data_IF_170972788993
#
_entry.id   IF_170972788993
#
_cell.length_a   1.000
_cell.length_b   1.000
_cell.length_c   1.000
_cell.angle_alpha   90.00
_cell.angle_beta   90.00
_cell.angle_gamma   90.00
#
_symmetry.space_group_name_H-M   'P 1'
#
loop_
_entity.id
_entity.type
_entity.pdbx_description
1 polymer ?
#
# COMPACT_ATOMS: atom_id res chain seq x y z
N UNK A 1 71.60 -74.00 -22.35
CA UNK A 1 71.77 -72.43 -22.88
C UNK A 1 71.27 -72.38 -21.71
N UNK A 2 71.92 -71.17 -20.92
CA UNK A 2 71.06 -70.02 -20.34
C UNK A 2 71.40 -68.96 -20.67
N UNK A 3 70.36 -68.09 -20.71
CA UNK A 3 70.24 -66.51 -21.09
C UNK A 3 69.38 -65.77 -20.14
N UNK A 4 69.85 -65.39 -19.12
CA UNK A 4 69.79 -64.26 -17.86
C UNK A 4 69.44 -62.90 -18.85
N UNK A 5 68.45 -62.15 -17.52
CA UNK A 5 68.15 -60.99 -17.28
C UNK A 5 66.52 -60.70 -18.40
N UNK A 6 66.16 -59.66 -17.90
CA UNK A 6 65.98 -58.89 -16.93
C UNK A 6 64.55 -58.59 -16.33
N UNK A 7 64.04 -58.20 -15.03
CA UNK A 7 62.93 -57.71 -14.54
C UNK A 7 62.42 -56.17 -15.35
N UNK A 8 61.59 -55.99 -15.71
CA UNK A 8 60.87 -54.59 -16.55
C UNK A 8 60.75 -53.99 -14.95
N UNK A 9 61.47 -52.95 -14.66
CA UNK A 9 61.50 -51.99 -13.85
C UNK A 9 60.67 -51.07 -14.74
N UNK A 10 59.82 -50.81 -14.99
CA UNK A 10 59.13 -49.27 -15.30
C UNK A 10 58.62 -48.72 -14.36
N UNK A 11 59.42 -47.82 -14.15
CA UNK A 11 58.71 -46.53 -13.52
C UNK A 11 58.13 -45.68 -14.33
N UNK A 12 57.14 -45.06 -13.64
CA UNK A 12 57.09 -43.49 -13.99
C UNK A 12 56.20 -43.15 -15.57
N UNK A 13 55.03 -43.84 -15.72
CA UNK A 13 54.13 -43.25 -16.52
C UNK A 13 52.53 -42.78 -15.88
N UNK A 14 52.53 -41.64 -14.98
CA UNK A 14 51.15 -41.14 -14.34
C UNK A 14 51.84 -39.54 -14.03
N UNK A 15 52.19 -38.81 -14.90
CA UNK A 15 52.30 -37.09 -14.34
C UNK A 15 51.59 -35.78 -14.14
N UNK A 16 50.53 -36.58 -14.09
CA UNK A 16 48.66 -35.64 -14.43
C UNK A 16 48.04 -36.59 -13.23
N UNK A 17 48.28 -36.91 -11.97
CA UNK A 17 47.23 -37.47 -10.91
C UNK A 17 47.33 -35.64 -10.52
N UNK A 18 45.97 -35.15 -9.98
CA UNK A 18 45.80 -34.01 -9.44
C UNK A 18 46.44 -35.08 -7.94
N UNK A 19 46.96 -33.88 -7.41
CA UNK A 19 47.57 -34.36 -5.68
C UNK A 19 45.70 -33.97 -4.85
N UNK A 20 46.10 -35.00 -3.98
CA UNK A 20 45.16 -34.65 -2.98
C UNK A 20 44.69 -33.58 -2.60
N UNK A 21 46.23 -32.68 -2.26
CA UNK A 21 46.40 -31.41 -1.55
C UNK A 21 45.39 -30.39 -2.83
N UNK A 22 45.67 -30.29 -3.83
CA UNK A 22 44.94 -29.53 -4.83
C UNK A 22 43.80 -29.77 -5.00
N UNK A 23 43.00 -30.98 -4.73
CA UNK A 23 41.81 -31.38 -4.66
C UNK A 23 41.26 -31.03 -3.08
N UNK A 24 41.52 -30.64 -2.25
CA UNK A 24 41.25 -30.21 -0.87
C UNK A 24 41.39 -28.43 -1.16
N UNK A 25 42.20 -28.00 -2.29
CA UNK A 25 42.69 -26.51 -2.03
C UNK A 25 41.29 -25.48 -2.51
N UNK A 26 40.90 -26.31 -3.73
CA UNK A 26 39.77 -26.18 -5.02
C UNK A 26 38.62 -26.36 -4.47
N UNK A 27 38.64 -27.36 -3.18
CA UNK A 27 37.32 -27.46 -2.56
C UNK A 27 36.93 -26.45 -1.86
N UNK A 28 37.82 -26.03 -1.07
CA UNK A 28 38.18 -24.76 -0.16
C UNK A 28 37.78 -23.53 -0.53
N UNK A 29 38.31 -22.92 -1.79
CA UNK A 29 37.97 -22.23 -3.04
C UNK A 29 36.38 -21.92 -3.20
N UNK A 30 35.69 -23.27 -3.71
CA UNK A 30 34.53 -23.49 -3.86
C UNK A 30 33.85 -22.80 -2.81
N UNK A 31 34.27 -23.58 -1.73
CA UNK A 31 32.84 -23.62 -0.53
C UNK A 31 33.25 -22.19 -0.01
N UNK A 32 34.05 -20.80 -0.41
CA UNK A 32 34.30 -19.87 -0.05
C UNK A 32 33.88 -19.12 -0.91
N UNK A 33 33.50 -19.27 -1.89
CA UNK A 33 33.35 -18.66 -3.16
C UNK A 33 31.59 -18.65 -3.28
N UNK A 34 31.15 -20.00 -2.83
CA UNK A 34 29.73 -20.40 -2.75
C UNK A 34 29.11 -19.34 -1.16
N UNK A 35 30.07 -19.28 -0.11
CA UNK A 35 29.84 -18.45 0.61
C UNK A 35 29.36 -16.98 0.75
N UNK A 36 30.52 -16.19 -0.21
CA UNK A 36 30.40 -14.62 -0.48
C UNK A 36 29.03 -14.64 -2.03
N UNK A 37 28.71 -15.74 -2.68
CA UNK A 37 27.91 -15.61 -4.10
C UNK A 37 26.02 -15.41 -2.43
N UNK A 38 26.14 -16.49 -1.87
CA UNK A 38 24.90 -16.74 -0.97
C UNK A 38 24.89 -15.54 0.16
N UNK A 39 25.56 -14.79 -0.13
CA UNK A 39 26.30 -13.48 1.31
C UNK A 39 25.47 -12.48 0.43
N UNK A 40 26.22 -12.21 -0.93
CA UNK A 40 25.65 -11.23 -2.05
C UNK A 40 24.23 -11.44 -2.47
N UNK A 41 23.43 -12.74 -2.51
CA UNK A 41 22.31 -12.66 -2.65
C UNK A 41 21.20 -12.31 -1.76
N UNK A 42 21.76 -12.77 -0.53
CA UNK A 42 20.96 -12.56 0.58
C UNK A 42 20.65 -11.06 0.63
N UNK A 43 21.63 -10.44 0.79
CA UNK A 43 21.81 -8.93 1.01
C UNK A 43 21.29 -8.04 -0.21
N UNK A 44 21.22 -8.71 -2.04
CA UNK A 44 20.31 -8.35 -3.33
C UNK A 44 19.09 -8.86 -2.76
N UNK A 45 18.38 -9.63 -2.71
CA UNK A 45 17.18 -9.70 -1.98
C UNK A 45 16.44 -8.93 -0.63
N UNK A 46 17.44 -8.33 0.36
CA UNK A 46 16.96 -7.42 1.51
C UNK A 46 16.78 -6.45 0.95
N UNK A 47 17.58 -5.86 -0.04
CA UNK A 47 17.35 -4.16 -0.89
C UNK A 47 15.98 -4.42 -1.59
N UNK A 48 15.56 -5.14 -2.75
CA UNK A 48 14.37 -5.37 -3.05
C UNK A 48 13.59 -5.35 -2.39
N UNK A 49 13.23 -6.04 -1.46
CA UNK A 49 12.33 -5.90 -0.33
C UNK A 49 12.15 -4.44 0.62
N UNK A 50 13.24 -4.09 0.59
CA UNK A 50 13.05 -2.45 1.20
C UNK A 50 12.42 -1.86 0.30
N UNK A 51 12.94 -1.88 -1.12
CA UNK A 51 12.61 -0.60 -1.82
C UNK A 51 11.16 -0.97 -2.26
N UNK A 52 10.41 -2.49 -2.30
CA UNK A 52 9.33 -2.61 -2.53
C UNK A 52 8.22 -2.12 -1.27
N UNK A 53 8.73 -2.37 -0.21
CA UNK A 53 8.18 -2.04 0.98
C UNK A 53 7.53 0.00 0.87
N UNK A 54 8.99 0.21 0.77
CA UNK A 54 8.76 2.02 0.60
C UNK A 54 8.17 2.68 -0.11
N UNK A 55 8.12 1.85 -1.78
CA UNK A 55 7.50 2.26 -3.26
C UNK A 55 5.98 1.94 -2.37
N UNK A 56 5.53 0.98 -1.82
CA UNK A 56 3.84 0.71 -1.38
C UNK A 56 3.86 1.86 -0.72
N UNK A 57 4.36 2.04 0.33
CA UNK A 57 4.31 3.21 1.42
C UNK A 57 3.81 4.50 0.82
N UNK A 58 4.77 5.04 -0.11
CA UNK A 58 4.69 6.25 -0.94
C UNK A 58 3.44 6.31 -1.54
N UNK A 59 3.34 5.22 -2.37
CA UNK A 59 1.90 5.40 -3.37
C UNK A 59 0.35 5.45 -2.46
N UNK A 60 0.94 4.55 -1.06
CA UNK A 60 -0.63 4.26 0.01
C UNK A 60 -0.49 6.36 0.30
N UNK A 61 0.56 6.92 0.70
CA UNK A 61 0.64 8.13 0.88
C UNK A 61 0.32 9.72 -0.12
N UNK A 62 0.21 9.00 -1.59
CA UNK A 62 -0.52 9.89 -2.07
C UNK A 62 -1.54 9.91 -2.61
N UNK A 63 -2.12 8.45 -2.52
CA UNK A 63 -3.54 8.08 -2.22
C UNK A 63 -4.55 7.85 -0.94
N UNK A 64 -3.79 8.68 0.14
CA UNK A 64 -4.64 8.99 1.07
C UNK A 64 -4.40 11.16 1.24
N UNK A 65 -3.47 11.57 0.54
CA UNK A 65 -3.45 12.96 0.05
C UNK A 65 -4.71 13.19 -0.80
N UNK A 66 -5.21 12.39 -2.14
CA UNK A 66 -6.14 12.80 -2.52
C UNK A 66 -7.47 13.23 -1.70
N UNK A 67 -7.64 11.76 -0.78
CA UNK A 67 -8.51 11.53 -0.17
C UNK A 67 -8.81 12.99 0.85
N UNK A 68 -7.34 13.27 1.45
CA UNK A 68 -7.28 14.56 1.91
C UNK A 68 -7.59 15.79 1.41
N UNK A 69 -7.50 15.96 0.15
CA UNK A 69 -8.01 17.04 -0.46
C UNK A 69 -9.15 16.98 -0.87
N UNK A 70 -9.50 16.12 -1.43
CA UNK A 70 -11.20 15.94 -1.16
C UNK A 70 -12.48 16.22 -0.33
N UNK A 71 -11.72 15.60 0.62
CA UNK A 71 -12.39 15.75 1.90
C UNK A 71 -12.25 17.34 2.10
N UNK A 72 -11.41 17.95 2.03
CA UNK A 72 -10.87 19.14 2.29
C UNK A 72 -11.70 20.29 1.46
N UNK A 73 -12.36 20.00 0.76
CA UNK A 73 -13.10 20.87 -0.30
C UNK A 73 -14.25 20.42 -0.48
N UNK A 74 -14.28 19.84 0.51
CA UNK A 74 -16.08 19.30 0.90
C UNK A 74 -16.64 20.59 0.98
N UNK A 75 -17.81 21.01 -0.01
CA UNK A 75 -18.89 22.12 0.11
C UNK A 75 -20.29 21.56 0.12
N UNK A 76 -21.05 22.47 1.07
CA UNK A 76 -22.58 21.93 1.63
C UNK A 76 -23.72 22.62 0.82
N UNK A 77 -24.33 22.22 0.34
CA UNK A 77 -25.65 22.93 -0.02
C UNK A 77 -27.07 22.36 0.15
N UNK A 78 -28.34 23.65 0.83
CA UNK A 78 -29.51 23.35 1.24
C UNK A 78 -29.95 22.84 -0.07
N UNK A 79 -29.96 22.77 -1.01
CA UNK A 79 -30.96 21.76 -2.31
C UNK A 79 -30.90 20.24 -2.10
N UNK A 80 -29.46 19.78 -1.53
CA UNK A 80 -29.44 18.53 -1.10
C UNK A 80 -28.41 18.40 0.12
N UNK A 81 -29.85 17.84 1.25
CA UNK A 81 -29.46 17.94 2.70
C UNK A 81 -28.20 16.79 2.54
N UNK A 82 -26.98 16.91 3.44
CA UNK A 82 -25.76 16.38 3.47
C UNK A 82 -26.49 15.12 4.10
N UNK A 83 -26.42 14.16 2.82
CA UNK A 83 -26.59 12.97 3.01
C UNK A 83 -25.62 11.92 3.37
N UNK A 84 -24.98 11.98 4.97
CA UNK A 84 -24.35 11.13 5.77
C UNK A 84 -24.95 9.62 5.47
N UNK A 85 -25.14 9.25 4.18
CA UNK A 85 -25.44 7.74 4.11
C UNK A 85 -24.05 6.90 4.50
N UNK A 86 -23.85 6.68 6.15
CA UNK A 86 -22.73 5.63 6.37
C UNK A 86 -23.83 4.66 6.76
N UNK A 87 -23.81 3.86 5.51
CA UNK A 87 -24.95 2.53 5.61
C UNK A 87 -23.92 1.55 6.16
N UNK A 88 -24.26 0.50 7.05
CA UNK A 88 -23.00 -0.32 7.32
C UNK A 88 -22.07 -1.14 6.58
N UNK A 89 -22.64 -0.70 4.94
CA UNK A 89 -21.88 -0.90 3.96
C UNK A 89 -20.59 -0.48 3.67
N UNK A 90 -19.91 0.66 4.41
CA UNK A 90 -18.96 1.25 4.79
C UNK A 90 -18.91 2.18 3.21
N UNK A 91 -19.31 3.36 3.10
CA UNK A 91 -19.23 4.25 1.66
C UNK A 91 -19.37 5.88 2.56
N UNK A 92 -19.10 6.55 1.58
CA UNK A 92 -18.67 7.95 2.14
C UNK A 92 -19.12 8.67 0.89
N UNK A 93 -20.12 9.27 1.30
CA UNK A 93 -21.05 10.54 -0.45
C UNK A 93 -20.64 11.78 0.40
N UNK A 94 -20.72 12.47 -0.39
CA UNK A 94 -20.39 14.47 -0.68
C UNK A 94 -20.09 15.05 -1.77
N UNK A 95 -20.21 16.41 -1.62
CA UNK A 95 -20.44 17.03 -2.72
C UNK A 95 -18.71 17.98 -2.44
N UNK A 96 -18.21 17.98 -3.65
CA UNK A 96 -16.95 18.21 -4.05
C UNK A 96 -16.43 19.35 -4.45
N UNK A 97 -15.96 20.56 -4.38
CA UNK A 97 -16.10 21.80 -5.30
C UNK A 97 -14.17 21.69 -5.95
N UNK A 98 -14.65 21.42 -7.18
CA UNK A 98 -12.95 21.29 -7.57
C UNK A 98 -13.17 22.38 -9.23
N UNK A 99 -11.93 23.00 -9.44
CA UNK A 99 -12.09 23.80 -10.54
C UNK A 99 -12.55 24.87 -11.04
N UNK A 100 -13.47 24.96 -9.30
CA UNK A 100 -15.01 25.72 -10.14
C UNK A 100 -16.36 25.35 -10.26
N UNK A 101 -16.61 24.09 -10.65
CA UNK A 101 -17.61 22.86 -10.25
C UNK A 101 -17.75 21.86 -9.30
N UNK A 102 -19.08 21.92 -9.19
CA UNK A 102 -19.34 21.07 -7.97
C UNK A 102 -19.55 19.90 -8.71
N UNK A 103 -19.30 18.70 -8.03
CA UNK A 103 -19.75 17.21 -8.19
C UNK A 103 -20.11 16.37 -7.13
N UNK A 104 -20.98 15.29 -7.03
CA UNK A 104 -21.17 14.26 -6.21
C UNK A 104 -19.73 13.11 -6.60
N UNK A 105 -19.50 12.89 -5.11
CA UNK A 105 -18.84 12.00 -4.94
C UNK A 105 -19.04 11.35 -3.71
N UNK A 106 -18.39 9.81 -4.03
CA UNK A 106 -18.74 8.32 -3.31
C UNK A 106 -17.31 7.78 -3.24
N UNK A 107 -17.07 7.47 -1.88
CA UNK A 107 -16.08 6.38 -1.46
C UNK A 107 -16.32 5.54 -1.23
N UNK A 108 -16.08 4.58 -1.77
CA UNK A 108 -17.01 2.91 -1.31
C UNK A 108 -16.25 2.12 -1.29
N UNK A 109 -16.43 0.60 0.37
CA UNK A 109 -15.29 -0.09 -0.16
C UNK A 109 -15.79 -1.33 -0.86
N UNK A 110 -15.35 -1.62 -2.15
CA UNK A 110 -15.58 -2.78 -3.03
C UNK A 110 -14.53 -3.70 -3.29
N UNK A 111 -14.86 -5.11 -2.55
CA UNK A 111 -13.41 -5.69 -3.57
C UNK A 111 -12.36 -5.76 -2.67
N UNK A 112 -12.50 -5.39 -1.36
CA UNK A 112 -11.24 -5.08 -0.76
C UNK A 112 -10.18 -3.96 -0.93
N UNK A 113 -11.38 -2.83 -1.80
CA UNK A 113 -10.36 -1.84 -2.42
C UNK A 113 -11.05 -0.93 -2.31
N UNK A 114 -10.67 0.43 -1.78
CA UNK A 114 -11.34 1.91 -1.73
C UNK A 114 -11.60 2.63 -3.02
N UNK A 115 -12.54 2.77 -3.32
CA UNK A 115 -13.34 3.49 -4.83
C UNK A 115 -13.94 4.68 -4.74
N UNK A 116 -13.24 5.34 -5.79
CA UNK A 116 -13.84 6.85 -5.47
C UNK A 116 -14.73 6.70 -6.81
N UNK A 117 -15.83 7.11 -6.91
CA UNK A 117 -17.26 7.09 -8.04
C UNK A 117 -17.51 9.02 -7.57
N UNK A 118 -17.85 9.12 -9.35
CA UNK A 118 -18.05 10.54 -9.31
C UNK A 118 -19.34 11.23 -10.17
N UNK A 119 -20.39 11.70 -9.63
CA UNK A 119 -21.24 12.24 -10.69
C UNK A 119 -21.31 14.11 -10.68
N UNK A 120 -21.83 14.21 -11.53
CA UNK A 120 -22.57 15.51 -12.06
C UNK A 120 -23.52 15.79 -11.23
N UNK A 121 -24.14 17.08 -10.94
CA UNK A 121 -25.24 17.62 -9.90
C UNK A 121 -26.35 16.78 -10.57
N UNK A 122 -26.33 16.74 -11.93
CA UNK A 122 -27.56 16.16 -12.71
C UNK A 122 -27.58 14.53 -12.96
N UNK A 123 -26.99 13.76 -11.70
CA UNK A 123 -26.67 12.56 -11.15
C UNK A 123 -26.51 12.05 -12.58
N UNK A 124 -25.65 12.28 -13.59
CA UNK A 124 -24.80 11.92 -14.73
C UNK A 124 -23.70 11.45 -13.93
N UNK A 125 -23.21 9.71 -14.32
CA UNK A 125 -21.99 9.04 -13.67
C UNK A 125 -20.71 10.06 -14.72
N UNK A 126 -19.71 10.24 -14.09
CA UNK A 126 -18.86 11.14 -14.28
C UNK A 126 -17.48 9.94 -14.48
N UNK A 127 -17.24 9.32 -13.67
CA UNK A 127 -15.78 8.72 -13.51
C UNK A 127 -16.00 7.42 -12.05
N UNK A 128 -15.33 6.96 -12.25
CA UNK A 128 -14.58 5.98 -11.49
C UNK A 128 -13.35 5.53 -11.34
N UNK A 129 -12.49 5.66 -10.15
CA UNK A 129 -11.12 5.96 -10.05
C UNK A 129 -11.23 4.48 -8.75
N UNK A 130 -10.20 3.67 -8.47
CA UNK A 130 -9.59 3.20 -7.53
C UNK A 130 -8.53 4.02 -6.79
N UNK A 131 -9.14 4.21 -5.83
CA UNK A 131 -7.98 4.95 -4.70
C UNK A 131 -7.02 4.19 -4.05
N UNK A 132 -7.28 2.95 -3.24
CA UNK A 132 -6.21 2.36 -2.47
C UNK A 132 -6.90 0.80 -2.26
N UNK A 133 -5.54 0.11 -3.03
CA UNK A 133 -5.72 -1.67 -3.09
C UNK A 133 -5.70 -1.81 -1.43
N UNK A 134 -6.41 -3.19 -1.33
CA UNK A 134 -6.17 -3.81 0.18
C UNK A 134 -6.69 -3.20 1.73
N UNK A 135 -8.09 -2.69 0.93
CA UNK A 135 -8.45 -1.80 2.57
C UNK A 135 -9.67 -2.88 2.58
N UNK A 136 -9.66 -3.50 4.40
CA UNK A 136 -10.61 -4.28 5.01
C UNK A 136 -11.48 -3.38 5.71
N UNK A 137 -11.75 -2.25 5.57
CA UNK A 137 -12.83 -1.66 6.28
C UNK A 137 -12.29 0.03 5.76
N UNK A 138 -13.80 0.49 5.89
CA UNK A 138 -13.75 2.33 6.06
C UNK A 138 -14.80 2.49 7.07
N UNK A 139 -14.01 3.92 8.18
CA UNK A 139 -14.71 3.85 9.40
C UNK A 139 -14.42 5.68 9.25
N UNK A 140 -15.95 6.30 9.07
CA UNK A 140 -15.74 7.52 9.35
C UNK A 140 -16.20 8.32 10.68
N UNK A 141 -15.62 9.01 11.39
CA UNK A 141 -16.15 10.03 12.85
C UNK A 141 -16.05 11.50 12.22
N UNK A 142 -17.09 11.56 12.69
CA UNK A 142 -17.25 13.41 12.55
C UNK A 142 -17.14 13.87 13.99
N UNK A 143 -16.56 15.36 13.86
CA UNK A 143 -17.09 16.48 14.99
C UNK A 143 -17.89 17.22 14.81
N UNK A 144 -19.31 17.32 15.14
CA UNK A 144 -20.43 18.38 14.56
C UNK A 144 -20.31 19.43 15.74
N UNK A 145 -20.24 18.81 17.13
CA UNK A 145 -20.43 20.22 18.57
C UNK A 145 -18.95 20.69 18.66
N UNK A 146 -19.73 22.09 19.12
CA UNK A 146 -18.65 22.97 19.42
C UNK A 146 -18.22 22.43 21.08
N UNK A 147 -18.33 21.22 21.72
CA UNK A 147 -18.04 20.39 22.50
C UNK A 147 -16.67 19.26 22.15
N UNK A 148 -16.26 19.44 20.78
CA UNK A 148 -15.41 18.45 20.20
C UNK A 148 -15.49 17.10 20.63
N UNK A 149 -17.01 16.36 20.64
CA UNK A 149 -17.11 15.14 20.69
C UNK A 149 -16.90 14.68 19.37
N UNK A 150 -16.22 13.47 19.26
CA UNK A 150 -16.20 12.24 18.14
C UNK A 150 -17.50 11.74 17.99
N UNK A 151 -18.60 12.11 17.06
CA UNK A 151 -19.39 11.23 16.88
C UNK A 151 -19.45 10.58 15.86
N UNK A 152 -19.79 9.24 16.47
CA UNK A 152 -19.40 7.78 16.08
C UNK A 152 -20.63 8.08 14.46
N UNK A 153 -19.81 6.84 13.48
CA UNK A 153 -20.85 6.81 11.99
C UNK A 153 -22.52 6.79 12.76
N UNK A 154 -22.58 6.44 13.60
CA UNK A 154 -24.27 5.58 13.78
C UNK A 154 -25.33 7.21 14.44
N UNK A 155 -24.23 8.01 14.65
CA UNK A 155 -24.85 9.16 14.97
C UNK A 155 -25.11 10.60 14.38
N UNK A 156 -23.67 10.07 13.26
CA UNK A 156 -23.97 11.18 12.05
C UNK A 156 -24.97 11.02 10.87
N UNK A 157 -25.44 9.77 10.62
CA UNK A 157 -26.63 9.67 9.75
C UNK A 157 -27.59 10.36 10.78
N UNK A 158 -28.34 10.38 11.61
CA UNK A 158 -29.39 11.02 12.11
C UNK A 158 -28.95 12.96 12.38
N UNK A 159 -28.41 13.12 12.04
CA UNK A 159 -28.10 14.83 12.25
C UNK A 159 -27.87 15.09 10.98
N UNK A 160 -28.04 15.45 10.07
CA UNK A 160 -27.59 15.58 8.21
C UNK A 160 -27.90 17.30 8.14
N UNK A 161 -27.94 17.77 8.76
CA UNK A 161 -28.67 19.21 8.83
C UNK A 161 -27.30 20.15 9.22
N UNK A 162 -26.20 20.14 9.66
CA UNK A 162 -25.26 20.46 10.30
C UNK A 162 -24.17 19.75 9.53
N UNK A 163 -22.81 20.95 9.21
CA UNK A 163 -22.21 20.13 8.49
C UNK A 163 -20.71 20.20 9.53
N UNK A 164 -19.91 18.76 9.84
CA UNK A 164 -19.35 18.83 10.78
C UNK A 164 -18.21 19.89 10.90
N UNK A 165 -17.59 20.27 11.88
CA UNK A 165 -16.23 20.90 11.96
C UNK A 165 -14.86 20.41 11.78
N UNK A 166 -15.20 19.05 11.60
CA UNK A 166 -14.09 18.42 11.67
C UNK A 166 -14.32 16.85 11.50
N UNK A 167 -13.59 16.13 10.36
CA UNK A 167 -13.85 14.95 9.96
C UNK A 167 -12.57 14.29 10.11
N UNK A 168 -12.75 12.95 11.04
CA UNK A 168 -11.35 11.80 10.63
C UNK A 168 -12.07 10.44 10.03
N UNK A 169 -11.38 9.76 8.87
CA UNK A 169 -11.41 9.10 7.99
C UNK A 169 -10.60 7.81 8.68
N UNK A 170 -10.99 6.99 8.87
CA UNK A 170 -10.31 5.95 9.79
C UNK A 170 -10.45 4.41 8.68
N UNK A 171 -9.35 4.03 7.89
CA UNK A 171 -9.27 2.94 6.70
C UNK A 171 -8.36 1.86 7.59
N UNK A 172 -8.52 0.51 7.18
CA UNK A 172 -7.80 -0.50 7.99
C UNK A 172 -7.55 -1.66 6.31
N UNK A 173 -6.04 -1.76 6.76
CA UNK A 173 -5.35 -2.79 5.92
C UNK A 173 -4.93 -3.34 6.64
N UNK A 174 -5.24 -4.61 6.55
CA UNK A 174 -4.83 -5.66 7.24
C UNK A 174 -4.12 -5.28 8.42
N UNK A 175 -3.19 -5.16 9.11
CA UNK A 175 -2.65 -4.85 10.64
C UNK A 175 -2.44 -3.56 10.84
N UNK A 176 -2.60 -2.87 9.58
CA UNK A 176 -2.45 -1.49 9.74
C UNK A 176 -3.06 -0.58 9.74
N UNK A 177 -3.62 0.44 10.14
CA UNK A 177 -4.90 1.86 10.22
C UNK A 177 -4.15 3.08 10.02
N UNK A 178 -5.00 3.80 9.16
CA UNK A 178 -5.16 5.36 8.71
C UNK A 178 -5.88 5.57 9.69
N UNK A 179 -5.38 7.19 9.99
CA UNK A 179 -6.25 7.97 10.10
C UNK A 179 -5.95 9.23 9.04
N UNK A 180 -6.68 9.71 8.69
CA UNK A 180 -6.65 11.01 8.01
C UNK A 180 -7.97 12.05 8.58
N UNK A 181 -7.29 12.99 9.20
CA UNK A 181 -8.08 13.94 9.93
C UNK A 181 -7.99 14.88 8.80
N UNK A 182 -9.29 15.60 8.56
CA UNK A 182 -9.74 16.91 7.93
C UNK A 182 -10.33 17.87 8.82
N UNK A 183 -9.86 19.02 8.55
CA UNK A 183 -10.69 20.32 8.98
C UNK A 183 -11.62 20.63 7.99
N UNK A 184 -12.92 20.65 7.98
CA UNK A 184 -13.42 20.96 7.20
C UNK A 184 -13.59 22.97 7.33
N UNK A 185 -12.92 23.19 6.56
CA UNK A 185 -12.57 24.98 6.57
C UNK A 185 -13.88 25.68 5.69
N UNK A 186 -14.33 24.91 4.58
CA UNK A 186 -15.38 25.60 3.43
C UNK A 186 -16.75 25.16 4.02
N UNK A 187 -17.00 25.84 4.84
CA UNK A 187 -18.74 25.90 5.35
C UNK A 187 -19.62 27.02 4.30
N UNK A 188 -18.72 27.20 3.21
CA UNK A 188 -18.98 27.97 1.78
C UNK A 188 -20.70 27.06 1.65
N UNK A 189 -21.62 28.31 2.02
CA UNK A 189 -22.89 27.52 1.24
C UNK A 189 -23.16 27.96 -0.11
N UNK A 190 -23.40 26.83 -0.93
CA UNK A 190 -23.50 27.25 -2.15
C UNK A 190 -24.90 27.29 -2.48
#
# INVERSE_FOLDING_TARGET
MIIFFKKPTFLTSCRHGFTLLELLFALGIFIFLASIAMILMSKLFAAEGVSKHSLDQERVRVQLDVLQRDLSAWVYSDRLPFKFAYKQDGFIRFFLMAEGRVSEVEYILEKNKLVKKAWDLDGRFISTATILDSIDGLLLYAVVDKKQRLLSPSTLINNSDTMPAHIEVRLARGKQSFSVPVLVKNALKW
#
